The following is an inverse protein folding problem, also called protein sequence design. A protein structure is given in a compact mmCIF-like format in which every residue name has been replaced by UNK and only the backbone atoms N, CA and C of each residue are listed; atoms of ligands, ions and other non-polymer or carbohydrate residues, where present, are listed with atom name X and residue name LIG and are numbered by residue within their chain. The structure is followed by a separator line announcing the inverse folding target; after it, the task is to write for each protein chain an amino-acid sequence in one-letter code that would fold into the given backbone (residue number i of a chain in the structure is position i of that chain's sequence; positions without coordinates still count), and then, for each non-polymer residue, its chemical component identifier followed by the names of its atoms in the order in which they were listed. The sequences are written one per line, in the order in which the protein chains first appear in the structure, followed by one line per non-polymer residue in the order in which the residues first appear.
data_IF_284339802725
#
_entry.id   IF_284339802725
#
_cell.length_a   1.000
_cell.length_b   1.000
_cell.length_c   1.000
_cell.angle_alpha   90.00
_cell.angle_beta   90.00
_cell.angle_gamma   90.00
#
_symmetry.space_group_name_H-M   'P 1'
#
loop_
_entity.id
_entity.type
_entity.pdbx_description
1 polymer ?
#
# COMPACT_ATOMS: atom_id res chain seq x y z
N UNK A 1 19.00 -8.21 35.29
CA UNK A 1 18.82 -7.61 33.97
C UNK A 1 17.10 -7.07 34.12
N UNK A 2 16.78 -6.06 33.70
CA UNK A 2 16.01 -5.51 33.27
C UNK A 2 14.62 -5.78 32.29
N UNK A 3 14.09 -6.42 32.65
CA UNK A 3 13.04 -6.71 31.74
C UNK A 3 12.44 -5.48 30.96
N UNK A 4 12.86 -5.06 29.89
CA UNK A 4 12.54 -4.04 29.28
C UNK A 4 11.49 -4.46 28.43
N UNK A 5 10.01 -4.49 28.51
CA UNK A 5 9.06 -4.29 27.97
C UNK A 5 8.80 -4.01 27.22
N UNK A 6 9.83 -4.33 25.58
CA UNK A 6 9.33 -3.27 24.31
C UNK A 6 7.60 -2.60 24.36
N UNK A 7 7.97 -1.25 24.62
CA UNK A 7 6.38 -0.61 23.93
C UNK A 7 6.46 -0.36 22.51
N UNK A 8 5.98 -1.27 22.30
CA UNK A 8 5.60 -1.44 20.81
C UNK A 8 4.03 -1.54 20.02
N UNK A 9 3.62 -0.46 19.28
CA UNK A 9 1.96 -0.84 18.20
C UNK A 9 2.37 -1.51 17.51
N UNK A 10 1.64 -2.44 17.23
CA UNK A 10 1.64 -3.82 16.38
C UNK A 10 0.45 -3.32 15.62
N UNK A 11 1.12 -3.72 14.26
CA UNK A 11 -0.32 -4.22 13.13
C UNK A 11 -0.85 -5.40 12.96
N UNK A 12 -2.32 -5.17 12.98
CA UNK A 12 -3.17 -5.78 13.41
C UNK A 12 -3.94 -6.54 11.99
N UNK A 13 -4.35 -5.36 11.09
CA UNK A 13 -4.60 -5.74 10.06
C UNK A 13 -4.04 -4.63 8.75
N UNK A 14 -3.94 -5.28 7.29
CA UNK A 14 -3.56 -4.52 6.48
C UNK A 14 -4.48 -5.11 5.02
N UNK A 15 -4.66 -3.84 5.03
CA UNK A 15 -6.02 -3.85 3.49
C UNK A 15 -5.48 -3.19 2.36
N UNK A 16 -5.29 -3.45 1.24
CA UNK A 16 -4.89 -2.49 -0.12
C UNK A 16 -5.53 -2.65 -1.05
N UNK A 17 -5.92 -1.59 -2.53
CA UNK A 17 -6.39 -0.90 -3.12
C UNK A 17 -5.80 -0.47 -4.58
N UNK A 18 -6.02 -1.13 -5.36
CA UNK A 18 -5.32 -0.24 -6.57
C UNK A 18 -6.89 0.26 -7.26
N UNK A 19 -5.85 1.61 -7.64
CA UNK A 19 -6.80 2.41 -8.65
C UNK A 19 -5.60 2.30 -10.10
N UNK A 20 -6.61 2.33 -11.34
CA UNK A 20 -5.76 2.79 -12.20
C UNK A 20 -6.69 4.28 -12.69
N UNK A 21 -5.39 5.18 -13.26
CA UNK A 21 -5.79 6.81 -13.80
C UNK A 21 -5.86 6.18 -15.03
N UNK A 22 -7.12 5.89 -15.67
CA UNK A 22 -7.12 6.22 -17.21
C UNK A 22 -6.86 7.39 -18.07
N UNK A 23 -6.37 7.44 -18.81
CA UNK A 23 -6.02 8.12 -19.83
C UNK A 23 -7.02 8.93 -20.82
N UNK A 24 -7.81 10.10 -19.40
CA UNK A 24 -9.38 10.96 -20.25
C UNK A 24 -8.89 11.84 -21.09
N UNK A 25 -8.49 11.28 -22.85
CA UNK A 25 -8.07 12.32 -23.64
C UNK A 25 -9.40 12.69 -24.17
N UNK A 26 -10.28 12.51 -23.95
CA UNK A 26 -11.70 13.29 -24.00
C UNK A 26 -11.70 14.83 -23.54
N UNK A 27 -10.72 15.78 -24.00
CA UNK A 27 -11.50 17.00 -24.47
C UNK A 27 -12.45 17.10 -25.54
N UNK A 28 -13.60 17.03 -24.83
CA UNK A 28 -15.10 16.72 -25.23
C UNK A 28 -15.42 16.70 -26.87
N UNK A 29 -15.86 15.62 -27.52
CA UNK A 29 -17.21 15.48 -28.63
C UNK A 29 -17.01 14.33 -28.83
N UNK A 30 -17.87 13.71 -28.92
CA UNK A 30 -18.30 12.52 -29.77
C UNK A 30 -17.39 11.42 -29.71
N UNK A 31 -18.12 10.15 -28.51
CA UNK A 31 -18.16 8.77 -28.30
C UNK A 31 -18.92 8.25 -29.90
N UNK A 32 -18.44 8.09 -30.98
CA UNK A 32 -18.87 7.48 -31.60
C UNK A 32 -18.00 5.92 -31.38
N UNK A 33 -19.36 5.17 -30.33
CA UNK A 33 -19.16 3.95 -30.80
C UNK A 33 -17.92 3.30 -32.34
N UNK A 34 -17.02 3.12 -32.56
CA UNK A 34 -16.38 2.51 -33.74
C UNK A 34 -16.06 1.07 -33.46
N UNK A 35 -16.62 0.14 -34.48
CA UNK A 35 -17.21 -0.89 -34.52
C UNK A 35 -15.49 -2.04 -34.90
N UNK A 36 -15.72 -3.12 -34.59
CA UNK A 36 -14.75 -4.21 -34.31
C UNK A 36 -13.92 -4.33 -35.29
N UNK A 37 -12.75 -4.32 -35.74
CA UNK A 37 -11.80 -4.83 -36.61
C UNK A 37 -10.51 -4.21 -36.56
N UNK A 38 -9.81 -3.35 -36.21
CA UNK A 38 -8.86 -2.91 -35.86
C UNK A 38 -7.96 -2.83 -34.64
N UNK A 39 -6.96 -3.52 -34.19
CA UNK A 39 -5.36 -3.27 -33.17
C UNK A 39 -6.19 -2.89 -31.85
N UNK A 40 -6.67 -3.70 -31.18
CA UNK A 40 -7.22 -3.36 -29.39
C UNK A 40 -5.89 -2.12 -29.50
N UNK A 41 -6.25 -1.10 -29.19
CA UNK A 41 -5.79 0.03 -28.29
C UNK A 41 -6.31 -0.47 -27.41
N UNK A 42 -5.67 -1.32 -26.43
CA UNK A 42 -5.35 -1.92 -25.22
C UNK A 42 -5.05 -0.48 -24.56
N UNK A 43 -6.27 0.11 -23.32
CA UNK A 43 -6.32 1.53 -22.97
C UNK A 43 -5.22 0.78 -21.45
N UNK A 44 -3.68 1.22 -22.21
CA UNK A 44 -3.25 1.03 -21.07
C UNK A 44 -3.45 2.25 -20.02
N UNK A 45 -3.37 1.76 -18.53
CA UNK A 45 -3.56 2.71 -17.40
C UNK A 45 -2.52 3.71 -17.77
N UNK A 46 -2.78 5.14 -17.03
CA UNK A 46 -1.93 6.06 -17.40
C UNK A 46 -0.81 6.44 -16.26
N UNK A 47 -1.36 5.99 -15.10
CA UNK A 47 -0.80 5.59 -13.68
C UNK A 47 -1.76 4.47 -12.89
N UNK A 48 -0.80 4.23 -11.89
CA UNK A 48 -1.64 2.88 -10.72
C UNK A 48 -1.25 3.50 -9.55
N UNK A 49 -2.26 3.63 -8.92
CA UNK A 49 -2.10 4.22 -7.64
C UNK A 49 -2.43 3.26 -6.51
N UNK A 50 -1.46 2.84 -5.69
CA UNK A 50 -1.71 1.57 -4.83
C UNK A 50 -2.07 2.62 -3.17
N UNK A 51 -3.58 2.41 -2.52
CA UNK A 51 -3.92 2.91 -1.54
C UNK A 51 -3.39 1.65 -0.43
N UNK A 52 -2.67 1.53 0.72
CA UNK A 52 -2.82 0.94 1.67
C UNK A 52 -3.41 1.13 2.88
N UNK A 53 -4.01 0.36 3.85
CA UNK A 53 -4.98 0.63 4.74
C UNK A 53 -4.20 -0.15 6.03
N UNK A 54 -4.01 0.52 6.55
CA UNK A 54 -2.85 -0.10 7.70
C UNK A 54 -3.86 -0.03 9.31
N UNK A 55 -4.33 -1.41 9.88
CA UNK A 55 -4.81 -1.13 11.39
C UNK A 55 -3.55 -1.57 12.27
N UNK A 56 -3.64 -0.63 13.27
CA UNK A 56 -2.64 -0.32 14.14
C UNK A 56 -2.85 -0.71 15.83
N UNK A 57 -3.13 -1.55 16.65
CA UNK A 57 -2.96 -1.91 17.97
C UNK A 57 -2.04 -0.55 18.81
N UNK A 58 -2.36 0.31 18.82
CA UNK A 58 -1.49 1.30 19.71
C UNK A 58 -0.99 0.73 21.26
N UNK A 59 0.07 0.63 21.62
CA UNK A 59 0.73 0.39 23.08
C UNK A 59 -0.67 1.07 23.98
N UNK A 60 -0.35 0.60 25.02
CA UNK A 60 -1.56 1.82 25.97
C UNK A 60 -0.74 2.62 26.43
N UNK A 61 -0.78 3.91 26.39
CA UNK A 61 0.30 5.18 26.73
C UNK A 61 -0.59 5.26 28.40
N UNK A 62 -1.95 5.09 28.80
CA UNK A 62 -1.97 4.64 30.49
C UNK A 62 -3.04 4.00 30.72
N UNK A 63 -3.22 3.16 31.78
CA UNK A 63 -3.88 2.40 32.40
C UNK A 63 -5.06 1.59 31.93
N UNK A 64 -6.01 2.31 31.03
CA UNK A 64 -7.35 1.43 30.07
C UNK A 64 -7.37 1.73 28.30
N UNK A 65 -7.42 0.42 28.00
CA UNK A 65 -7.42 -0.16 26.34
C UNK A 65 -6.40 0.07 25.60
N UNK A 66 -6.18 -0.54 24.99
CA UNK A 66 -5.73 -1.00 23.32
C UNK A 66 -6.51 0.34 22.68
N UNK A 67 -5.46 0.69 21.77
CA UNK A 67 -6.41 1.97 21.04
C UNK A 67 -6.27 1.53 19.59
N UNK A 68 -7.39 1.41 19.17
CA UNK A 68 -7.55 0.72 17.86
C UNK A 68 -7.18 1.92 16.35
N UNK A 69 -5.93 2.13 15.63
CA UNK A 69 -6.46 3.35 14.86
C UNK A 69 -5.89 2.76 13.31
N UNK A 70 -6.43 3.12 12.65
CA UNK A 70 -6.48 2.79 11.21
C UNK A 70 -5.73 4.10 10.25
N UNK A 71 -4.53 3.77 9.66
CA UNK A 71 -3.45 4.40 8.91
C UNK A 71 -3.70 4.62 7.52
N UNK A 72 -3.91 5.06 6.51
CA UNK A 72 -4.75 5.42 5.16
C UNK A 72 -3.23 6.17 4.43
N UNK A 73 -2.90 5.54 3.64
CA UNK A 73 -1.29 6.25 2.81
C UNK A 73 -1.68 5.98 0.96
N UNK A 74 -1.67 6.73 0.12
CA UNK A 74 -1.63 6.06 -0.95
C UNK A 74 -0.08 6.70 -1.38
N UNK A 75 -0.29 5.62 -2.54
CA UNK A 75 1.54 5.75 -3.10
C UNK A 75 1.45 5.29 -4.61
N UNK A 76 2.20 6.25 -5.51
CA UNK A 76 1.86 5.75 -6.73
C UNK A 76 3.05 4.21 -7.33
N UNK A 77 2.71 3.77 -8.32
CA UNK A 77 3.80 2.13 -8.47
C UNK A 77 4.92 2.00 -8.01
N UNK A 78 5.76 3.23 -8.53
CA UNK A 78 7.35 3.24 -8.18
C UNK A 78 7.79 3.24 -6.27
N UNK A 79 6.54 4.39 -5.55
CA UNK A 79 7.29 4.12 -4.64
C UNK A 79 6.43 3.17 -3.76
N UNK A 80 5.24 2.42 -4.44
CA UNK A 80 5.05 1.16 -3.56
C UNK A 80 5.87 -0.06 -4.08
N UNK A 81 6.38 -0.12 -4.96
CA UNK A 81 7.65 -0.90 -5.30
C UNK A 81 8.82 -0.52 -4.24
N UNK A 82 9.47 0.45 -4.38
CA UNK A 82 10.21 0.61 -3.66
C UNK A 82 9.78 0.37 -2.25
N UNK A 83 8.92 0.68 -1.49
CA UNK A 83 8.80 0.23 0.02
C UNK A 83 8.22 -1.50 0.35
N UNK A 84 7.92 -1.99 -0.91
CA UNK A 84 8.34 -3.66 -0.18
C UNK A 84 9.27 -4.02 -1.28
N UNK A 85 10.41 -3.53 -1.54
CA UNK A 85 11.46 -4.13 -1.46
C UNK A 85 12.18 -4.09 -0.19
N UNK A 86 11.94 -2.94 0.57
CA UNK A 86 13.13 -1.70 1.75
C UNK A 86 12.25 -3.36 3.00
N UNK A 87 11.04 -3.25 2.74
CA UNK A 87 10.24 -4.20 3.38
C UNK A 87 11.31 -5.87 3.41
N UNK A 88 11.01 -6.22 2.31
CA UNK A 88 11.38 -7.52 2.00
C UNK A 88 13.35 -7.63 2.97
N UNK A 89 14.15 -6.31 2.11
CA UNK A 89 15.17 -6.35 2.97
C UNK A 89 15.72 -6.20 4.46
N UNK A 90 14.71 -5.76 4.98
CA UNK A 90 14.49 -5.50 6.46
C UNK A 90 14.13 -6.93 6.91
N UNK A 91 13.26 -7.69 6.12
CA UNK A 91 13.13 -9.22 6.67
C UNK A 91 14.76 -10.04 6.35
N UNK A 92 15.18 -9.97 5.72
CA UNK A 92 16.23 -10.96 5.18
C UNK A 92 17.68 -10.27 5.94
N UNK A 93 17.31 -8.80 6.75
CA UNK A 93 18.28 -8.67 7.95
C UNK A 93 18.05 -8.80 9.06
N UNK A 94 16.89 -9.47 9.62
CA UNK A 94 16.20 -9.65 10.97
C UNK A 94 16.54 -11.06 10.99
N UNK A 95 16.36 -11.73 9.64
CA UNK A 95 16.50 -13.36 10.03
C UNK A 95 18.13 -13.63 9.41
N UNK A 96 18.55 -12.87 9.03
CA UNK A 96 20.61 -13.14 9.55
C UNK A 96 21.06 -12.53 10.33
N UNK A 97 20.33 -12.15 11.65
CA UNK A 97 20.50 -11.60 12.56
C UNK A 97 19.78 -12.79 13.86
N UNK A 98 19.00 -13.80 13.20
CA UNK A 98 18.72 -14.63 14.45
C UNK A 98 19.18 -15.98 14.13
N UNK A 99 20.03 -16.42 13.49
CA UNK A 99 21.05 -17.49 13.28
C UNK A 99 22.62 -17.20 13.26
N UNK A 100 22.80 -15.94 14.29
CA UNK A 100 24.00 -15.98 14.24
C UNK A 100 24.29 -15.81 16.32
#
# INVERSE_FOLDING_TARGET
MVNQQLRVSQVTDLNYKLSFLMASSQTGKNMVEQEEGGEALEQQPLDLQVTLSVQLREFPNDVVSSRERQVKFAAGKDKFLQLSRDLRDALEQMESLQIA
#
